data_IF_163110917050
#
_entry.id   IF_163110917050
#
_cell.length_a   1.000
_cell.length_b   1.000
_cell.length_c   1.000
_cell.angle_alpha   90.00
_cell.angle_beta   90.00
_cell.angle_gamma   90.00
#
_symmetry.space_group_name_H-M   'P 1'
#
loop_
_entity.id
_entity.type
_entity.pdbx_description
1 polymer ?
#
# COMPACT_ATOMS: atom_id res chain seq x y z
N UNK A 1 -90.78 5.83 -16.10
CA UNK A 1 -90.12 5.19 -15.22
C UNK A 1 -88.89 4.55 -16.15
N UNK A 2 -87.40 5.34 -16.16
CA UNK A 2 -86.35 5.15 -15.41
C UNK A 2 -85.90 3.62 -15.65
N UNK A 3 -84.39 3.00 -16.14
CA UNK A 3 -83.50 3.84 -16.46
C UNK A 3 -82.64 3.07 -17.43
N UNK A 4 -81.88 3.33 -18.27
CA UNK A 4 -80.34 2.08 -18.78
C UNK A 4 -79.50 2.11 -17.60
N UNK A 5 -78.88 0.68 -17.92
CA UNK A 5 -77.54 1.26 -17.92
C UNK A 5 -76.55 0.21 -19.57
N UNK A 6 -75.70 1.41 -19.74
CA UNK A 6 -74.80 1.07 -20.83
C UNK A 6 -73.22 0.24 -19.87
N UNK A 7 -73.03 -0.94 -20.50
CA UNK A 7 -71.45 -1.02 -19.84
C UNK A 7 -70.86 -1.67 -20.72
N UNK A 8 -70.27 -1.73 -21.88
CA UNK A 8 -68.82 -1.85 -22.38
C UNK A 8 -68.62 -3.02 -22.25
N UNK A 9 -68.10 -3.03 -23.61
CA UNK A 9 -67.24 -4.20 -24.33
C UNK A 9 -65.41 -3.69 -23.43
N UNK A 10 -65.39 -5.02 -22.42
CA UNK A 10 -64.05 -4.99 -22.25
C UNK A 10 -63.68 -7.01 -22.37
N UNK A 11 -62.47 -7.23 -23.52
CA UNK A 11 -61.19 -6.76 -23.63
C UNK A 11 -60.11 -6.57 -22.87
N UNK A 12 -60.49 -7.62 -21.96
CA UNK A 12 -59.03 -7.89 -21.04
C UNK A 12 -58.92 -9.61 -22.23
N UNK A 13 -58.08 -9.52 -23.18
CA UNK A 13 -57.31 -10.13 -23.68
C UNK A 13 -55.77 -9.44 -23.34
N UNK A 14 -54.87 -10.35 -22.87
CA UNK A 14 -53.48 -9.63 -23.09
C UNK A 14 -53.36 -7.98 -22.01
N UNK A 15 -52.70 -8.28 -20.99
CA UNK A 15 -51.76 -7.39 -20.22
C UNK A 15 -51.38 -8.62 -19.23
N UNK A 16 -50.51 -9.45 -19.74
CA UNK A 16 -49.55 -9.95 -19.37
C UNK A 16 -48.08 -9.30 -20.01
N UNK A 17 -48.21 -8.27 -19.38
CA UNK A 17 -46.82 -6.90 -19.74
C UNK A 17 -45.60 -8.36 -19.26
N UNK A 18 -45.09 -8.81 -20.33
CA UNK A 18 -43.97 -9.06 -20.41
C UNK A 18 -42.27 -7.72 -20.46
N UNK A 19 -43.01 -7.55 -19.26
CA UNK A 19 -41.50 -6.29 -18.70
C UNK A 19 -40.41 -7.68 -18.75
N UNK A 20 -39.75 -7.70 -19.86
CA UNK A 20 -38.33 -8.51 -20.03
C UNK A 20 -37.20 -7.90 -19.30
N UNK A 21 -37.02 -8.60 -17.59
CA UNK A 21 -35.92 -8.10 -17.25
C UNK A 21 -35.18 -7.69 -17.64
N UNK A 22 -34.27 -6.63 -17.77
CA UNK A 22 -33.55 -6.09 -18.17
C UNK A 22 -32.03 -7.56 -18.43
N UNK A 23 -31.81 -8.01 -19.14
CA UNK A 23 -31.00 -9.17 -19.59
C UNK A 23 -29.57 -8.79 -18.59
N UNK A 24 -29.56 -9.83 -17.72
CA UNK A 24 -28.77 -10.07 -16.32
C UNK A 24 -27.11 -9.75 -17.10
N UNK A 25 -26.79 -9.98 -18.67
CA UNK A 25 -26.22 -9.72 -19.02
C UNK A 25 -25.47 -8.18 -19.04
N UNK A 26 -26.82 -7.25 -19.54
CA UNK A 26 -27.02 -6.13 -19.88
C UNK A 26 -26.49 -5.26 -18.07
N UNK A 27 -27.17 -5.76 -17.36
CA UNK A 27 -26.90 -5.27 -15.80
C UNK A 27 -25.77 -5.13 -15.48
N UNK A 28 -25.03 -6.38 -16.11
CA UNK A 28 -23.32 -6.54 -15.48
C UNK A 28 -22.72 -5.62 -16.19
N UNK A 29 -22.83 -5.46 -17.45
CA UNK A 29 -22.41 -4.60 -18.79
C UNK A 29 -22.09 -3.15 -17.78
N UNK A 30 -23.35 -2.72 -17.10
CA UNK A 30 -23.83 -1.26 -16.61
C UNK A 30 -23.19 -1.38 -15.69
N UNK A 31 -22.73 -2.30 -14.62
CA UNK A 31 -22.25 -2.54 -13.83
C UNK A 31 -20.42 -2.13 -13.89
N UNK A 32 -20.16 -2.58 -14.81
CA UNK A 32 -18.81 -3.00 -15.46
C UNK A 32 -18.44 -1.24 -15.48
N UNK A 33 -19.50 -0.53 -16.41
CA UNK A 33 -19.13 0.72 -16.97
C UNK A 33 -19.07 1.64 -15.72
N UNK A 34 -19.57 1.41 -14.78
CA UNK A 34 -19.86 2.62 -14.07
C UNK A 34 -18.56 2.13 -12.82
N UNK A 35 -18.45 1.16 -12.62
CA UNK A 35 -17.04 0.59 -11.82
C UNK A 35 -15.91 1.18 -12.43
N UNK A 36 -15.72 1.42 -13.62
CA UNK A 36 -14.55 1.62 -14.42
C UNK A 36 -14.53 2.76 -14.47
N UNK A 37 -15.53 3.72 -14.58
CA UNK A 37 -15.43 5.66 -13.91
C UNK A 37 -14.78 5.72 -12.34
N UNK A 38 -15.66 4.96 -11.97
CA UNK A 38 -15.37 5.41 -10.60
C UNK A 38 -13.49 5.04 -10.29
N UNK A 39 -13.34 3.91 -10.76
CA UNK A 39 -11.95 3.42 -11.05
C UNK A 39 -10.81 4.40 -11.55
N UNK A 40 -10.99 5.00 -12.35
CA UNK A 40 -10.57 6.60 -13.45
C UNK A 40 -10.60 7.33 -11.99
N UNK A 41 -11.44 7.92 -11.45
CA UNK A 41 -11.71 9.07 -10.86
C UNK A 41 -11.09 8.46 -9.41
N UNK A 42 -10.60 7.13 -8.72
CA UNK A 42 -9.82 6.99 -7.76
C UNK A 42 -8.47 6.89 -8.22
N UNK A 43 -8.03 7.01 -9.20
CA UNK A 43 -6.77 6.83 -10.00
C UNK A 43 -6.20 8.36 -10.13
N UNK A 44 -7.05 9.25 -10.68
CA UNK A 44 -7.18 10.68 -10.68
C UNK A 44 -6.82 11.17 -9.35
N UNK A 45 -7.65 11.04 -8.12
CA UNK A 45 -7.49 11.52 -7.00
C UNK A 45 -5.76 10.26 -6.52
N UNK A 46 -5.66 9.27 -6.45
CA UNK A 46 -4.58 8.95 -5.80
C UNK A 46 -3.29 10.03 -6.51
N UNK A 47 -3.61 10.07 -7.87
CA UNK A 47 -2.09 10.98 -8.53
C UNK A 47 -2.30 12.29 -7.57
N UNK A 48 -3.43 12.85 -7.49
CA UNK A 48 -3.23 14.39 -7.01
C UNK A 48 -2.81 14.29 -5.41
N UNK A 49 -3.65 13.35 -4.17
CA UNK A 49 -2.85 13.04 -3.24
C UNK A 49 -1.13 12.88 -3.18
N UNK A 50 -0.58 12.20 -3.89
CA UNK A 50 0.56 11.93 -4.08
C UNK A 50 1.41 12.83 -4.18
N UNK A 51 1.14 13.63 -5.19
CA UNK A 51 1.41 14.90 -5.66
C UNK A 51 1.83 15.99 -4.98
N UNK A 52 0.18 16.50 -3.65
CA UNK A 52 -0.06 17.02 -2.91
C UNK A 52 1.12 16.50 -1.69
N UNK A 53 1.27 14.92 -1.18
CA UNK A 53 2.24 14.45 -0.14
C UNK A 53 3.92 15.70 -0.51
N UNK A 54 4.22 15.29 -1.97
CA UNK A 54 5.09 15.77 -2.30
C UNK A 54 5.40 17.27 -2.00
N UNK A 55 4.74 17.70 -2.26
CA UNK A 55 4.37 19.30 -1.83
C UNK A 55 4.91 19.46 -0.31
N UNK A 56 3.89 19.27 0.76
CA UNK A 56 3.68 19.45 2.06
C UNK A 56 4.84 18.57 2.72
N UNK A 57 5.57 17.72 2.26
CA UNK A 57 6.75 16.74 2.38
C UNK A 57 8.11 18.22 2.76
N UNK A 58 8.03 18.62 1.11
CA UNK A 58 9.38 19.28 0.58
C UNK A 58 8.93 20.65 1.26
N UNK A 59 7.76 21.05 1.42
CA UNK A 59 7.39 22.78 2.76
C UNK A 59 8.33 22.24 4.18
N UNK A 60 7.83 20.71 4.65
CA UNK A 60 8.08 20.21 6.23
C UNK A 60 9.66 20.49 6.42
N UNK A 61 10.39 19.59 5.24
CA UNK A 61 11.77 20.38 4.81
C UNK A 61 12.31 21.79 5.10
N UNK A 62 12.33 22.36 3.95
CA UNK A 62 12.16 23.71 4.54
C UNK A 62 11.93 24.51 5.47
N UNK A 63 10.75 24.21 6.24
CA UNK A 63 10.56 24.71 8.00
C UNK A 63 11.66 24.02 8.65
N UNK A 64 12.01 22.57 8.70
CA UNK A 64 12.41 22.42 9.78
C UNK A 64 14.30 22.93 9.23
N UNK A 65 14.55 23.10 8.09
CA UNK A 65 15.59 23.84 7.54
C UNK A 65 15.86 24.95 8.16
N UNK A 66 15.14 25.59 7.90
CA UNK A 66 14.83 27.42 8.67
C UNK A 66 14.44 27.51 10.48
N UNK A 67 14.57 26.08 11.00
CA UNK A 67 14.48 25.80 12.07
C UNK A 67 12.75 26.74 12.68
N UNK A 68 11.94 26.47 11.82
CA UNK A 68 10.74 26.78 12.13
C UNK A 68 9.80 26.13 12.56
N UNK A 69 9.74 25.43 13.79
CA UNK A 69 9.36 23.77 14.51
C UNK A 69 7.93 23.53 14.36
N UNK A 70 7.35 25.02 14.35
CA UNK A 70 5.74 25.22 14.45
C UNK A 70 5.10 24.63 13.12
N UNK A 71 5.55 25.21 11.93
CA UNK A 71 5.25 25.00 10.58
C UNK A 71 5.77 23.84 10.06
N UNK A 72 7.14 23.42 10.34
CA UNK A 72 7.48 21.84 10.33
C UNK A 72 6.50 20.78 10.75
N UNK A 73 6.05 21.23 11.95
CA UNK A 73 5.03 20.06 12.73
C UNK A 73 3.50 20.11 11.94
N UNK A 74 3.26 21.23 11.70
CA UNK A 74 2.04 21.64 11.04
C UNK A 74 1.82 20.42 9.28
N UNK A 75 3.01 20.94 8.74
CA UNK A 75 3.11 20.38 7.31
C UNK A 75 3.49 18.81 7.71
N UNK A 76 4.11 18.15 8.63
CA UNK A 76 4.16 16.69 8.88
C UNK A 76 2.51 16.20 9.54
N UNK A 77 2.19 16.72 9.90
CA UNK A 77 0.78 16.04 10.35
C UNK A 77 -0.40 16.18 8.75
N UNK A 78 -0.78 17.37 7.97
CA UNK A 78 -1.10 17.11 6.60
C UNK A 78 -0.36 16.07 5.81
N UNK A 79 1.26 15.74 5.60
CA UNK A 79 1.46 14.81 4.89
C UNK A 79 1.10 13.74 5.50
N UNK A 80 0.91 13.18 6.86
CA UNK A 80 0.74 12.21 7.42
C UNK A 80 -0.96 11.82 7.19
N UNK A 81 -1.72 12.90 6.92
CA UNK A 81 -3.41 13.03 6.87
C UNK A 81 -3.34 12.73 5.23
N UNK A 82 -2.48 13.19 4.59
CA UNK A 82 -2.62 12.74 2.89
C UNK A 82 -2.42 11.38 2.93
N UNK A 83 -1.10 10.98 3.27
CA UNK A 83 -0.45 9.61 3.15
C UNK A 83 -1.75 8.58 3.54
N UNK A 84 -2.68 8.90 4.88
CA UNK A 84 -3.79 7.97 4.74
C UNK A 84 -4.52 8.02 3.64
N UNK A 85 -5.16 9.32 3.51
CA UNK A 85 -6.27 9.38 2.80
C UNK A 85 -5.52 8.79 1.03
N UNK A 86 -4.24 8.90 0.64
CA UNK A 86 -3.74 8.33 -0.34
C UNK A 86 -3.95 6.46 -0.52
N UNK A 87 -3.82 6.18 1.13
CA UNK A 87 -3.59 4.70 1.68
C UNK A 87 -4.87 4.17 1.07
N UNK A 88 -6.09 4.87 1.56
CA UNK A 88 -7.63 4.17 1.31
C UNK A 88 -8.01 4.31 -0.15
N UNK A 89 -7.41 5.43 -0.55
CA UNK A 89 -7.94 5.94 -2.49
C UNK A 89 -7.03 4.45 -3.04
N UNK A 90 -5.72 4.23 -2.95
CA UNK A 90 -5.07 2.92 -3.70
C UNK A 90 -5.86 1.65 -3.32
N UNK A 91 -5.69 1.41 -1.98
CA UNK A 91 -6.76 0.25 -1.55
C UNK A 91 -8.43 -0.27 -1.92
N UNK A 92 -8.73 0.91 -2.34
CA UNK A 92 -10.09 1.95 -3.25
C UNK A 92 -10.07 0.85 -4.90
N UNK A 93 -9.25 1.42 -5.32
CA UNK A 93 -9.10 0.95 -6.73
C UNK A 93 -8.29 -0.16 -6.70
N UNK A 94 -7.42 -0.96 -6.07
CA UNK A 94 -7.40 -2.07 -6.30
C UNK A 94 -8.57 -3.40 -5.87
N UNK A 95 -9.27 -2.52 -4.68
CA UNK A 95 -10.36 -3.85 -4.75
C UNK A 95 -11.66 -3.17 -5.94
N UNK A 96 -11.85 -2.24 -6.64
CA UNK A 96 -12.31 -1.97 -7.32
C UNK A 96 -11.96 -2.69 -8.91
N UNK A 97 -10.70 -3.15 -9.22
CA UNK A 97 -10.04 -3.47 -10.29
C UNK A 97 -10.23 -5.00 -9.82
N UNK A 98 -10.58 -5.37 -9.29
CA UNK A 98 -10.39 -6.84 -8.53
C UNK A 98 -11.99 -7.00 -8.74
N UNK A 99 -12.56 -6.32 -8.05
CA UNK A 99 -14.39 -6.81 -8.79
C UNK A 99 -14.92 -6.52 -10.33
N UNK A 100 -14.08 -5.66 -11.17
CA UNK A 100 -14.13 -5.75 -12.69
C UNK A 100 -13.87 -6.92 -13.35
N UNK A 101 -12.45 -7.55 -12.88
CA UNK A 101 -12.32 -8.62 -13.15
C UNK A 101 -13.18 -9.64 -13.28
N UNK A 102 -13.24 -9.48 -11.94
CA UNK A 102 -14.78 -10.67 -11.34
C UNK A 102 -15.97 -10.90 -12.15
N UNK A 103 -16.53 -9.52 -12.28
CA UNK A 103 -17.73 -9.36 -13.32
C UNK A 103 -17.32 -9.55 -14.34
N UNK A 104 -16.39 -9.33 -15.55
CA UNK A 104 -15.92 -9.66 -16.78
C UNK A 104 -15.79 -11.13 -16.75
N UNK A 105 -15.36 -11.88 -15.86
CA UNK A 105 -15.22 -13.58 -16.05
C UNK A 105 -16.69 -14.17 -15.75
N UNK A 106 -17.47 -13.06 -14.89
CA UNK A 106 -19.19 -13.47 -14.76
C UNK A 106 -20.07 -13.20 -16.24
N UNK A 107 -19.65 -12.40 -16.46
CA UNK A 107 -20.13 -11.72 -18.17
C UNK A 107 -19.49 -12.42 -19.45
N UNK A 108 -18.50 -13.16 -19.48
CA UNK A 108 -17.68 -14.20 -20.20
C UNK A 108 -18.40 -15.48 -19.90
N UNK A 109 -19.09 -15.71 -19.19
CA UNK A 109 -18.74 -17.47 -18.23
C UNK A 109 -20.30 -17.94 -18.04
N UNK A 110 -21.03 -16.73 -17.94
CA UNK A 110 -22.70 -16.63 -17.72
C UNK A 110 -23.37 -18.14 -16.81
N UNK A 111 -22.35 -19.28 -16.62
CA UNK A 111 -22.97 -20.18 -15.56
C UNK A 111 -22.70 -19.54 -14.16
N UNK A 112 -21.35 -18.78 -13.91
CA UNK A 112 -21.12 -18.52 -12.99
C UNK A 112 -21.40 -17.62 -11.90
N UNK A 113 -22.58 -17.31 -11.92
CA UNK A 113 -23.80 -16.13 -11.39
C UNK A 113 -23.88 -16.61 -9.70
N UNK A 114 -23.67 -17.67 -9.39
CA UNK A 114 -23.38 -18.12 -7.96
C UNK A 114 -22.23 -17.25 -7.23
N UNK A 115 -21.32 -16.37 -7.65
CA UNK A 115 -20.11 -16.25 -7.11
C UNK A 115 -20.54 -14.57 -7.55
N UNK A 116 -21.53 -13.86 -7.66
CA UNK A 116 -22.17 -12.05 -7.41
C UNK A 116 -21.72 -12.16 -5.82
N UNK A 117 -22.55 -12.94 -5.22
CA UNK A 117 -22.23 -12.50 -3.31
C UNK A 117 -20.76 -11.63 -2.79
N UNK A 118 -19.66 -12.52 -3.59
CA UNK A 118 -18.25 -11.83 -3.02
C UNK A 118 -18.32 -10.41 -3.85
N UNK A 119 -18.44 -10.46 -4.93
CA UNK A 119 -18.30 -9.34 -5.49
C UNK A 119 -18.97 -8.01 -4.97
N UNK A 120 -20.65 -8.13 -4.47
CA UNK A 120 -21.20 -7.08 -3.57
C UNK A 120 -20.36 -6.82 -2.32
N UNK A 121 -19.93 -7.57 -1.50
CA UNK A 121 -19.58 -7.85 -0.31
C UNK A 121 -18.32 -6.74 -0.61
N UNK A 122 -17.24 -6.87 -1.79
CA UNK A 122 -16.30 -5.88 -1.97
C UNK A 122 -16.66 -4.48 -2.31
N UNK A 123 -17.59 -4.20 -2.80
CA UNK A 123 -18.06 -2.99 -3.42
C UNK A 123 -18.44 -2.11 -2.16
N UNK A 124 -19.47 -3.48 -1.12
CA UNK A 124 -19.63 -2.93 -0.26
C UNK A 124 -18.95 -1.86 0.78
N UNK A 125 -18.19 -2.75 1.04
CA UNK A 125 -16.71 -2.60 1.81
C UNK A 125 -16.14 -1.09 1.07
N UNK A 126 -16.10 -1.68 0.22
CA UNK A 126 -14.85 -0.37 -0.97
C UNK A 126 -15.38 1.20 -0.26
N UNK A 127 -17.21 1.14 -0.92
CA UNK A 127 -18.17 1.79 -0.56
C UNK A 127 -17.49 2.21 1.23
N UNK A 128 -17.71 1.88 1.94
CA UNK A 128 -17.49 1.95 3.49
C UNK A 128 -16.08 2.91 3.59
N UNK A 129 -15.44 2.39 3.58
CA UNK A 129 -13.79 2.76 3.43
C UNK A 129 -13.86 4.13 2.61
N UNK A 130 -14.40 4.37 0.86
CA UNK A 130 -14.20 5.80 0.72
C UNK A 130 -15.21 6.52 0.66
N UNK A 131 -16.07 6.50 1.58
CA UNK A 131 -17.26 7.27 2.30
C UNK A 131 -16.39 8.93 2.19
N UNK A 132 -15.24 8.74 3.84
CA UNK A 132 -14.58 9.84 4.15
C UNK A 132 -13.45 10.05 3.46
N UNK A 133 -13.31 9.66 2.40
CA UNK A 133 -12.60 10.81 1.21
C UNK A 133 -12.73 10.89 0.21
N UNK A 134 -13.54 10.56 -0.49
CA UNK A 134 -14.13 10.57 -1.68
C UNK A 134 -15.67 10.36 -2.36
N UNK A 135 -16.84 10.91 -1.70
CA UNK A 135 -18.42 11.15 -1.10
C UNK A 135 -19.04 10.50 -2.40
N UNK A 136 -18.24 11.27 -3.40
CA UNK A 136 -19.00 11.01 -4.65
C UNK A 136 -18.66 9.43 -5.25
N UNK A 137 -17.71 9.08 -4.92
CA UNK A 137 -17.39 7.77 -5.71
C UNK A 137 -18.29 6.44 -4.62
N UNK A 138 -18.05 6.53 -2.98
CA UNK A 138 -19.32 6.55 -2.61
C UNK A 138 -20.74 6.11 -2.46
N UNK A 139 -21.56 7.11 -3.23
CA UNK A 139 -22.42 6.99 -3.36
C UNK A 139 -22.97 6.32 -4.77
N UNK A 140 -21.73 6.69 -6.16
CA UNK A 140 -22.15 5.57 -7.30
C UNK A 140 -21.72 3.95 -6.86
N UNK A 141 -20.96 3.93 -5.67
CA UNK A 141 -20.64 2.67 -5.59
C UNK A 141 -21.94 1.98 -4.62
N UNK A 142 -22.78 2.98 -4.15
CA UNK A 142 -23.95 2.37 -3.17
C UNK A 142 -25.05 1.93 -4.45
N UNK A 143 -24.93 2.79 -5.83
CA UNK A 143 -25.90 2.69 -6.73
C UNK A 143 -25.55 1.07 -7.40
N UNK A 144 -24.11 0.84 -7.53
CA UNK A 144 -23.58 -0.44 -8.20
C UNK A 144 -24.03 -1.17 -7.29
N UNK A 145 -24.07 -1.36 -6.10
CA UNK A 145 -24.38 -2.72 -4.93
C UNK A 145 -25.93 -2.66 -4.98
N UNK A 146 -26.41 -1.59 -4.69
CA UNK A 146 -27.77 -1.81 -5.08
C UNK A 146 -28.28 -2.84 -6.38
N UNK A 147 -27.62 -2.49 -7.64
CA UNK A 147 -27.91 -2.90 -9.10
C UNK A 147 -27.49 -4.36 -8.86
N UNK A 148 -26.66 -4.71 -8.39
CA UNK A 148 -26.31 -6.35 -8.05
C UNK A 148 -26.54 -6.86 -7.11
N UNK A 149 -27.12 -6.35 -6.37
CA UNK A 149 -27.85 -7.00 -5.23
C UNK A 149 -29.07 -7.34 -5.78
N UNK A 150 -30.21 -6.23 -6.27
CA UNK A 150 -31.09 -6.79 -7.07
C UNK A 150 -30.81 -7.92 -8.13
N UNK A 151 -29.73 -8.16 -9.16
CA UNK A 151 -29.25 -9.06 -9.61
C UNK A 151 -29.39 -10.76 -9.21
N UNK A 152 -28.53 -10.36 -7.72
CA UNK A 152 -28.70 -11.79 -6.70
C UNK A 152 -29.94 -12.13 -6.60
N UNK A 153 -31.28 -11.11 -5.81
CA UNK A 153 -32.03 -11.61 -5.89
C UNK A 153 -33.28 -12.55 -7.27
N UNK A 154 -32.85 -11.79 -8.13
CA UNK A 154 -33.81 -12.39 -9.30
C UNK A 154 -33.38 -13.90 -9.42
N UNK A 155 -31.58 -14.34 -9.09
CA UNK A 155 -31.16 -15.76 -9.66
C UNK A 155 -30.97 -16.26 -8.87
N UNK A 156 -32.16 -16.18 -7.71
CA UNK A 156 -32.24 -17.59 -6.33
C UNK A 156 -31.48 -17.37 -5.35
N UNK A 157 -31.74 -17.64 -4.18
CA UNK A 157 -30.85 -18.29 -3.07
C UNK A 157 -29.86 -19.52 -3.60
N UNK A 158 -28.72 -19.30 -3.67
CA UNK A 158 -28.20 -20.52 -3.78
C UNK A 158 -27.41 -20.69 -2.20
N UNK A 159 -27.36 -21.42 -2.12
CA UNK A 159 -27.31 -21.42 -0.54
C UNK A 159 -25.09 -21.40 0.08
N UNK A 160 -25.44 -20.43 0.56
CA UNK A 160 -23.89 -20.03 1.00
C UNK A 160 -22.73 -20.68 1.37
N UNK A 161 -21.98 -21.11 0.24
CA UNK A 161 -20.81 -21.67 0.15
C UNK A 161 -19.53 -20.96 0.82
N UNK A 162 -19.60 -20.60 2.03
CA UNK A 162 -18.13 -20.06 1.83
C UNK A 162 -17.30 -20.27 1.69
N UNK A 163 -16.81 -19.82 -0.01
CA UNK A 163 -16.02 -19.28 -0.20
C UNK A 163 -15.26 -17.80 0.52
N UNK A 164 -14.38 -18.20 1.16
CA UNK A 164 -13.33 -17.50 1.82
C UNK A 164 -12.36 -17.06 0.50
N UNK A 165 -13.11 -15.50 -0.55
CA UNK A 165 -12.43 -14.91 -1.19
C UNK A 165 -11.19 -14.47 -0.73
N UNK A 166 -10.67 -14.60 0.26
CA UNK A 166 -9.44 -13.58 1.06
C UNK A 166 -8.16 -14.19 1.54
N UNK A 167 -7.77 -15.40 0.07
CA UNK A 167 -6.47 -15.58 0.36
C UNK A 167 -5.71 -15.56 -1.28
N UNK A 168 -4.57 -15.26 -1.07
CA UNK A 168 -4.02 -14.92 -2.71
C UNK A 168 -3.77 -16.29 -2.81
N UNK A 169 -4.34 -17.10 -3.61
CA UNK A 169 -4.05 -18.51 -3.57
C UNK A 169 -2.48 -18.58 -4.06
N UNK A 170 -2.11 -19.90 -3.81
CA UNK A 170 -0.64 -20.00 -3.54
C UNK A 170 -0.48 -19.96 -5.02
N UNK A 171 -1.16 -20.39 -6.42
CA UNK A 171 -0.90 -19.91 -7.76
C UNK A 171 -0.98 -18.58 -8.29
N UNK A 172 -1.80 -17.80 -7.42
CA UNK A 172 -1.19 -16.22 -7.65
C UNK A 172 0.02 -15.62 -7.38
N UNK A 173 0.46 -16.36 -5.78
CA UNK A 173 1.34 -15.82 -5.79
C UNK A 173 2.61 -16.26 -6.76
N UNK A 174 2.24 -17.44 -7.32
CA UNK A 174 3.61 -18.04 -8.56
C UNK A 174 3.26 -17.09 -9.30
N UNK A 175 2.13 -16.96 -9.81
CA UNK A 175 2.01 -16.11 -10.78
C UNK A 175 2.44 -14.89 -11.22
N UNK A 176 2.07 -13.89 -9.67
CA UNK A 176 3.07 -12.44 -9.36
C UNK A 176 4.86 -12.92 -9.27
N UNK A 177 5.26 -14.06 -9.30
CA UNK A 177 6.53 -14.12 -9.19
C UNK A 177 7.32 -14.32 -10.36
N UNK A 178 6.24 -15.23 -11.30
CA UNK A 178 7.03 -15.36 -12.89
C UNK A 178 6.59 -14.06 -13.80
N UNK A 179 5.74 -13.53 -13.06
CA UNK A 179 5.50 -11.78 -14.01
C UNK A 179 6.76 -10.92 -13.37
N UNK A 180 6.86 -10.83 -12.44
CA UNK A 180 8.22 -9.69 -11.85
C UNK A 180 9.28 -10.08 -12.31
N UNK A 181 10.01 -11.85 -12.49
CA UNK A 181 10.98 -12.27 -13.12
C UNK A 181 10.75 -11.73 -14.87
N UNK A 182 10.13 -12.07 -15.57
CA UNK A 182 9.71 -11.38 -16.72
C UNK A 182 9.88 -9.91 -16.97
N UNK A 183 9.52 -9.34 -16.15
CA UNK A 183 9.22 -7.93 -16.43
C UNK A 183 10.72 -7.23 -15.79
N UNK A 184 11.55 -7.79 -14.46
CA UNK A 184 12.86 -7.32 -14.84
C UNK A 184 13.88 -7.74 -15.85
N UNK A 185 13.92 -9.25 -16.27
CA UNK A 185 14.42 -9.38 -17.85
C UNK A 185 14.18 -8.22 -18.65
N UNK A 186 12.78 -8.12 -19.05
CA UNK A 186 12.41 -6.74 -19.92
C UNK A 186 13.00 -5.73 -19.95
N UNK A 187 13.26 -5.28 -18.24
CA UNK A 187 13.91 -4.00 -17.83
C UNK A 187 15.32 -4.10 -18.37
N UNK A 188 15.85 -5.08 -17.81
CA UNK A 188 17.18 -5.59 -18.37
C UNK A 188 17.89 -5.23 -19.39
N UNK A 189 17.06 -6.11 -20.87
CA UNK A 189 17.19 -5.79 -22.18
C UNK A 189 16.86 -4.48 -22.46
N UNK A 190 15.80 -3.57 -21.92
CA UNK A 190 15.50 -2.80 -22.28
C UNK A 190 16.43 -1.58 -21.62
N UNK A 191 17.05 -1.65 -20.73
CA UNK A 191 18.18 -0.79 -19.99
C UNK A 191 19.19 -1.86 -19.31
N UNK A 192 20.39 -1.72 -20.61
CA UNK A 192 21.55 -2.51 -19.93
C UNK A 192 22.10 -1.62 -19.21
N UNK A 193 22.80 -2.55 -17.56
CA UNK A 193 23.43 -1.91 -17.14
C UNK A 193 24.94 -1.51 -17.44
N UNK A 194 24.98 -0.23 -17.90
CA UNK A 194 26.18 0.41 -17.99
C UNK A 194 26.98 -0.18 -17.18
N UNK A 195 28.62 -0.66 -17.79
CA UNK A 195 29.65 -0.99 -17.08
C UNK A 195 30.02 -0.26 -16.00
N UNK A 196 29.72 -0.83 -14.52
CA UNK A 196 30.12 -0.17 -13.90
C UNK A 196 31.91 -0.39 -13.83
N UNK A 197 32.57 0.95 -13.65
CA UNK A 197 34.54 0.40 -14.13
C UNK A 197 34.74 -0.56 -12.85
N UNK A 198 35.13 -1.90 -13.36
CA UNK A 198 35.62 -2.95 -12.18
C UNK A 198 36.94 -2.03 -11.38
N UNK A 199 36.68 -2.64 -10.09
CA UNK A 199 37.92 -2.45 -8.82
C UNK A 199 39.31 -3.26 -9.37
N UNK A 200 40.52 -2.12 -9.51
CA UNK A 200 41.58 -2.65 -9.86
C UNK A 200 42.02 -3.25 -8.54
N UNK A 201 42.00 -4.75 -8.91
CA UNK A 201 43.03 -5.47 -8.44
C UNK A 201 43.98 -5.29 -8.07
N UNK A 202 45.21 -4.64 -7.33
CA UNK A 202 45.95 -4.78 -6.65
C UNK A 202 46.41 -6.14 -6.42
N UNK A 203 47.35 -6.45 -7.53
CA UNK A 203 47.53 -8.16 -7.27
C UNK A 203 48.66 -8.19 -5.94
N UNK A 204 48.41 -8.65 -4.91
CA UNK A 204 49.51 -8.52 -3.62
C UNK A 204 50.04 -9.80 -4.01
N UNK A 205 51.17 -9.47 -4.31
CA UNK A 205 52.70 -10.94 -4.42
C UNK A 205 52.87 -10.94 -2.49
N UNK A 206 52.86 -11.50 -1.92
CA UNK A 206 53.77 -12.25 -0.76
C UNK A 206 54.79 -12.32 -0.52
N UNK A 207 55.55 -11.45 0.25
CA UNK A 207 56.88 -11.64 0.49
C UNK A 207 57.13 -11.38 2.23
N UNK A 208 57.42 -12.66 2.78
CA UNK A 208 57.06 -12.56 4.68
C UNK A 208 58.45 -11.62 5.11
N UNK A 209 58.16 -11.32 6.21
CA UNK A 209 59.22 -10.48 6.87
C UNK A 209 59.24 -10.87 8.39
N UNK A 210 60.11 -11.47 8.94
CA UNK A 210 60.31 -11.05 10.94
C UNK A 210 60.44 -10.27 11.77
N UNK A 211 60.51 -9.97 12.77
CA UNK A 211 59.79 -9.08 13.79
C UNK A 211 61.17 -8.42 14.60
N UNK A 212 60.62 -7.11 14.79
CA UNK A 212 61.31 -6.34 15.80
C UNK A 212 62.49 -5.56 15.76
N UNK A 213 62.59 -4.56 16.27
CA UNK A 213 62.62 -3.44 16.72
C UNK A 213 63.17 -1.90 17.03
N UNK A 214 61.91 -0.94 17.76
CA UNK A 214 62.64 0.32 17.78
C UNK A 214 63.25 1.76 17.25
N UNK A 215 62.59 2.86 17.06
CA UNK A 215 63.04 4.39 17.36
C UNK A 215 63.88 5.22 16.59
N UNK A 216 63.02 6.24 16.25
CA UNK A 216 63.40 7.36 16.52
C UNK A 216 62.72 8.44 16.20
N UNK A 217 62.16 9.84 16.17
CA UNK A 217 61.30 10.80 15.45
C UNK A 217 62.81 11.58 15.23
N UNK A 218 62.19 12.71 14.22
CA UNK A 218 61.69 13.68 14.32
C UNK A 218 61.60 14.50 12.99
N UNK A 219 60.40 15.13 12.57
CA UNK A 219 59.94 16.63 12.22
C UNK A 219 59.73 16.59 10.85
N UNK A 220 59.14 16.93 10.33
CA UNK A 220 58.54 18.50 9.30
C UNK A 220 57.19 18.34 8.64
N UNK A 221 56.15 19.07 8.87
CA UNK A 221 55.33 20.14 8.06
C UNK A 221 55.23 19.50 6.93
N UNK A 222 53.75 19.19 6.58
CA UNK A 222 52.28 19.97 5.70
C UNK A 222 51.83 19.04 5.39
N UNK A 223 49.91 19.49 5.71
CA UNK A 223 49.49 19.62 4.76
C UNK A 223 48.43 18.52 4.29
N UNK A 224 47.49 18.13 5.21
CA UNK A 224 46.04 17.36 4.45
C UNK A 224 45.38 16.43 5.38
N UNK A 225 44.76 16.81 6.40
CA UNK A 225 44.03 16.14 7.34
C UNK A 225 42.85 15.77 7.13
N UNK A 226 42.65 14.29 6.64
CA UNK A 226 41.26 13.48 6.17
C UNK A 226 40.59 13.40 7.94
N UNK A 227 39.47 14.28 8.23
CA UNK A 227 39.01 14.13 9.44
C UNK A 227 38.70 12.34 9.52
N UNK A 228 39.03 11.89 10.35
CA UNK A 228 38.62 10.66 10.89
C UNK A 228 37.82 11.12 11.90
N UNK A 229 36.17 10.90 11.50
CA UNK A 229 35.01 11.08 11.87
C UNK A 229 34.88 10.59 13.71
N UNK A 230 35.08 10.51 14.74
CA UNK A 230 35.00 9.53 15.55
C UNK A 230 34.37 8.39 15.85
N UNK A 231 34.27 7.13 15.96
CA UNK A 231 33.57 6.11 15.82
C UNK A 231 32.61 6.37 17.55
N UNK A 232 31.67 6.73 17.16
CA UNK A 232 30.75 7.41 18.46
C UNK A 232 30.74 6.07 19.55
N UNK A 233 31.03 5.64 20.86
CA UNK A 233 30.73 4.27 21.29
C UNK A 233 29.54 3.84 21.32
N UNK A 234 29.34 2.32 21.54
CA UNK A 234 28.08 1.54 21.16
C UNK A 234 27.17 2.04 22.54
N UNK A 235 27.50 2.14 23.64
CA UNK A 235 26.55 2.74 24.90
C UNK A 235 26.26 4.30 24.60
N UNK A 236 27.01 5.13 23.76
CA UNK A 236 26.20 6.77 23.23
C UNK A 236 25.43 6.38 22.22
N UNK A 237 25.56 5.59 21.36
CA UNK A 237 24.56 4.97 20.08
C UNK A 237 23.22 4.10 20.75
N UNK A 238 23.62 3.37 22.05
CA UNK A 238 22.18 2.91 22.69
C UNK A 238 21.49 3.70 23.68
N UNK A 239 22.42 4.50 24.07
CA UNK A 239 21.79 5.80 24.80
C UNK A 239 20.81 6.69 23.99
N UNK A 240 21.37 7.21 23.23
CA UNK A 240 20.61 7.89 22.21
C UNK A 240 19.10 7.33 21.71
N UNK A 241 19.72 5.89 20.65
CA UNK A 241 18.38 5.49 20.53
C UNK A 241 17.25 5.16 21.70
N UNK A 242 17.40 4.94 23.20
CA UNK A 242 16.26 5.02 24.25
C UNK A 242 15.94 6.36 23.73
N UNK A 243 16.85 7.50 23.72
CA UNK A 243 16.43 8.90 23.97
C UNK A 243 15.28 8.80 22.85
N UNK A 244 15.66 8.93 21.57
CA UNK A 244 14.42 8.87 20.60
C UNK A 244 13.88 7.92 20.23
N UNK A 245 13.63 7.01 21.34
CA UNK A 245 12.18 6.20 21.42
C UNK A 245 11.54 6.13 22.90
N UNK A 246 11.49 7.82 23.42
CA UNK A 246 10.73 7.97 24.86
C UNK A 246 11.08 7.08 25.93
N UNK A 247 12.30 5.82 25.87
CA UNK A 247 12.57 5.03 26.96
C UNK A 247 12.17 3.65 27.04
N UNK A 248 11.28 3.82 25.86
CA UNK A 248 11.07 2.04 25.20
C UNK A 248 12.01 1.63 24.32
N UNK A 249 12.71 0.54 24.64
CA UNK A 249 13.45 -0.40 23.90
C UNK A 249 13.05 -1.98 23.43
N UNK A 250 13.15 -2.11 22.18
CA UNK A 250 12.69 -3.40 22.07
C UNK A 250 14.24 -3.90 21.12
N UNK A 251 14.61 -4.65 22.12
CA UNK A 251 16.47 -5.73 21.97
C UNK A 251 15.93 -5.51 19.99
N UNK A 252 15.10 -6.28 19.44
CA UNK A 252 15.58 -6.74 18.31
C UNK A 252 15.41 -5.42 17.38
N UNK A 253 14.19 -4.32 17.28
CA UNK A 253 14.12 -3.01 16.80
C UNK A 253 15.37 -2.29 16.54
N UNK A 254 16.18 -2.41 18.30
CA UNK A 254 17.52 -1.48 18.23
C UNK A 254 18.60 -2.41 17.44
N UNK A 255 18.34 -3.65 17.40
CA UNK A 255 19.92 -4.65 16.72
C UNK A 255 19.67 -4.59 15.44
N UNK A 256 18.27 -4.05 14.58
CA UNK A 256 17.94 -3.68 13.19
C UNK A 256 18.52 -2.41 12.69
N UNK A 257 18.19 -1.56 13.91
CA UNK A 257 18.53 -0.04 13.27
C UNK A 257 19.66 0.42 13.65
N UNK A 258 20.46 -0.19 14.74
CA UNK A 258 21.57 0.10 15.06
C UNK A 258 22.89 -0.76 13.85
N UNK A 259 22.60 -1.84 13.24
CA UNK A 259 23.05 -2.63 12.87
C UNK A 259 23.88 -3.86 13.56
N UNK A 260 23.72 -3.92 15.15
CA UNK A 260 24.32 -4.45 16.11
C UNK A 260 23.68 -5.58 16.56
N UNK A 261 24.79 -6.93 16.94
CA UNK A 261 23.74 -7.84 17.66
C UNK A 261 23.12 -7.47 18.79
N UNK A 262 22.22 -8.25 18.97
CA UNK A 262 21.28 -8.22 19.69
C UNK A 262 22.06 -8.16 21.28
N UNK A 263 23.29 -9.54 21.24
CA UNK A 263 24.38 -9.52 22.59
C UNK A 263 24.73 -8.39 23.25
N UNK A 264 25.36 -7.36 22.30
CA UNK A 264 26.47 -6.56 22.40
C UNK A 264 25.51 -4.96 22.39
N UNK A 265 23.89 -5.09 22.46
CA UNK A 265 23.12 -4.29 22.99
C UNK A 265 22.61 -4.53 24.40
N UNK A 266 22.59 -5.69 24.51
CA UNK A 266 22.41 -6.63 25.97
C UNK A 266 23.59 -5.77 27.11
N UNK A 267 24.25 -6.21 26.56
CA UNK A 267 26.41 -5.67 27.28
C UNK A 267 25.97 -4.10 27.89
N UNK A 268 25.71 -3.49 26.05
CA UNK A 268 25.66 -2.14 26.38
C UNK A 268 24.51 -1.37 27.66
N UNK A 269 23.53 -2.17 27.50
CA UNK A 269 21.95 -1.74 28.28
C UNK A 269 22.57 -2.09 29.87
N UNK A 270 23.83 -3.61 29.78
CA UNK A 270 23.83 -3.29 31.48
C UNK A 270 25.37 -2.43 32.39
N UNK A 271 26.04 -2.05 31.27
CA UNK A 271 26.90 -1.36 31.03
C UNK A 271 26.06 0.36 31.38
N UNK A 272 25.03 0.54 30.89
CA UNK A 272 24.47 2.05 31.14
C UNK A 272 23.89 1.71 32.15
N UNK A 273 23.20 0.64 32.68
CA UNK A 273 22.76 0.87 33.79
C UNK A 273 23.81 0.74 35.27
N UNK A 274 24.73 0.05 34.97
CA UNK A 274 25.81 -0.59 36.51
C UNK A 274 26.45 1.32 36.10
N UNK A 275 26.96 2.07 35.44
CA UNK A 275 26.54 3.57 35.45
C UNK A 275 25.80 4.26 35.58
N UNK A 276 24.84 4.22 36.21
CA UNK A 276 23.37 4.69 36.05
C UNK A 276 22.73 5.81 35.75
N UNK A 277 22.79 5.63 34.02
CA UNK A 277 22.68 6.24 33.08
C UNK A 277 21.04 5.92 32.87
N UNK A 278 20.49 4.78 32.84
CA UNK A 278 19.25 4.40 32.67
C UNK A 278 18.91 3.13 33.76
N UNK A 279 17.50 3.24 34.22
CA UNK A 279 17.03 2.59 34.92
C UNK A 279 15.80 1.77 33.96
N UNK A 280 16.15 0.16 34.45
CA UNK A 280 14.97 -0.80 33.78
C UNK A 280 14.44 -1.57 34.69
N UNK A 281 12.67 -1.11 34.05
CA UNK A 281 11.94 -1.60 35.20
C UNK A 281 11.64 -3.43 34.83
#
# INVERSE_FOLDING_TARGET
MYERPRGFRGLFRSLEEKVHPIPLKERVDQALYRLATQKEKLEHMSSRLQQRDKEMFQRCIGAQLSKDSAHAALYANECAEIRKMAHITLSSELALERVVLRLQTIEEFGDIMAQIAPVIGVVRETRGRIAGVIPEVATELGEVNNMLSDMELETGEIPDQGADVQASSDEAKKVLEESNAIASQQMKERFPELPSPEPRTATATAVPRPQAPEARIPIAVTSGGIEEEPEVPLEERVLGYIKTHNGELSINSASAELAVPAEDIRESLQKLKDDGKIVMD
#
